data_IF_405190265464
#
_entry.id   IF_405190265464
#
_cell.length_a   1.000
_cell.length_b   1.000
_cell.length_c   1.000
_cell.angle_alpha   90.00
_cell.angle_beta   90.00
_cell.angle_gamma   90.00
#
_symmetry.space_group_name_H-M   'P 1'
#
loop_
_entity.id
_entity.type
_entity.pdbx_description
1 polymer ?
#
# COMPACT_ATOMS: atom_id res chain seq x y z
N UNK A 1 21.06 -14.42 -14.32
CA UNK A 1 19.98 -15.28 -14.54
C UNK A 1 19.61 -16.09 -13.30
N UNK A 2 18.42 -15.31 -13.01
CA UNK A 2 17.55 -16.04 -11.99
C UNK A 2 16.53 -16.89 -12.21
N UNK A 3 16.71 -18.19 -11.67
CA UNK A 3 16.05 -18.95 -12.13
C UNK A 3 14.83 -19.08 -11.27
N UNK A 4 13.92 -18.52 -12.69
CA UNK A 4 12.18 -18.33 -11.65
C UNK A 4 11.71 -20.01 -11.27
N UNK A 5 11.45 -20.37 -10.12
CA UNK A 5 10.86 -22.04 -9.80
C UNK A 5 9.67 -21.66 -10.58
N UNK A 6 9.32 -23.26 -10.86
CA UNK A 6 8.27 -23.34 -11.78
C UNK A 6 6.96 -23.17 -10.76
N UNK A 7 5.79 -23.07 -11.34
CA UNK A 7 4.55 -22.60 -11.40
C UNK A 7 3.78 -23.51 -10.69
N UNK A 8 4.08 -24.98 -10.85
CA UNK A 8 3.90 -26.23 -10.34
C UNK A 8 3.73 -26.50 -8.91
N UNK A 9 5.12 -25.94 -8.79
CA UNK A 9 5.13 -25.85 -6.62
C UNK A 9 4.28 -25.23 -5.75
N UNK A 10 3.35 -24.41 -6.07
CA UNK A 10 2.57 -23.50 -6.05
C UNK A 10 1.67 -24.09 -5.08
N UNK A 11 0.69 -25.21 -5.58
CA UNK A 11 -0.39 -25.53 -5.38
C UNK A 11 -0.12 -27.14 -4.62
N UNK A 12 0.47 -27.26 -4.01
CA UNK A 12 1.16 -28.44 -3.41
C UNK A 12 2.15 -27.87 -1.68
N UNK A 13 2.33 -26.55 -1.94
CA UNK A 13 3.33 -26.01 -0.85
C UNK A 13 1.93 -25.48 0.30
N UNK A 14 2.14 -26.39 1.13
CA UNK A 14 1.19 -26.15 2.80
C UNK A 14 1.73 -25.25 3.46
N UNK A 15 2.81 -24.67 3.35
CA UNK A 15 3.60 -23.32 3.62
C UNK A 15 3.64 -22.24 2.99
N UNK A 16 2.76 -21.76 3.03
CA UNK A 16 2.84 -20.00 1.81
C UNK A 16 3.35 -18.62 3.08
N UNK A 17 4.07 -18.31 2.79
CA UNK A 17 3.69 -16.93 4.18
C UNK A 17 2.16 -15.81 3.43
N UNK A 18 1.95 -15.51 4.05
CA UNK A 18 0.23 -15.41 4.25
C UNK A 18 1.15 -13.54 4.32
N UNK A 19 0.51 -13.17 3.62
CA UNK A 19 0.15 -11.52 3.73
C UNK A 19 -0.54 -11.08 5.21
N UNK A 20 -0.50 -9.72 5.58
CA UNK A 20 -0.93 -9.37 6.31
C UNK A 20 -2.88 -9.07 5.68
N UNK A 21 -3.01 -8.61 4.77
CA UNK A 21 -4.59 -8.99 4.31
C UNK A 21 -4.94 -10.36 4.31
N UNK A 22 -4.22 -11.14 4.19
CA UNK A 22 -4.41 -12.52 4.57
C UNK A 22 -4.78 -12.65 6.06
N UNK A 23 -4.00 -12.79 6.54
CA UNK A 23 -3.97 -12.60 8.20
C UNK A 23 -5.38 -12.17 8.98
N UNK A 24 -5.48 -10.78 8.45
CA UNK A 24 -6.53 -10.22 8.79
C UNK A 24 -7.57 -10.69 8.45
N UNK A 25 -8.11 -11.18 7.50
CA UNK A 25 -9.48 -11.75 6.72
C UNK A 25 -9.05 -13.28 7.25
N UNK A 26 -8.13 -14.18 7.54
CA UNK A 26 -8.19 -15.39 8.19
C UNK A 26 -8.83 -14.92 10.17
N UNK A 27 -8.47 -13.95 10.28
CA UNK A 27 -8.66 -13.76 11.73
C UNK A 27 -10.59 -13.29 11.50
N UNK A 28 -11.95 -14.71 11.97
CA UNK A 28 -12.59 -14.30 12.23
C UNK A 28 -12.81 -13.38 13.12
N UNK A 29 -13.88 -12.34 12.76
CA UNK A 29 -14.91 -11.28 13.79
C UNK A 29 -15.81 -12.23 14.47
N UNK A 30 -16.56 -13.34 13.22
CA UNK A 30 -17.38 -13.80 13.93
C UNK A 30 -17.53 -15.00 14.33
N UNK A 31 -17.69 -14.80 15.98
CA UNK A 31 -17.25 -16.31 16.78
C UNK A 31 -18.70 -17.28 16.22
N UNK A 32 -19.20 -17.25 15.38
CA UNK A 32 -20.82 -17.82 14.89
C UNK A 32 -20.05 -19.14 14.21
N UNK A 33 -18.92 -19.03 13.58
CA UNK A 33 -18.88 -19.51 12.46
C UNK A 33 -17.38 -20.51 12.22
N UNK A 34 -16.34 -20.35 13.63
CA UNK A 34 -15.44 -21.11 13.65
C UNK A 34 -16.01 -22.17 15.00
N UNK A 35 -16.03 -23.40 14.13
CA UNK A 35 -15.68 -24.80 15.82
C UNK A 35 -14.90 -24.89 15.54
N UNK A 36 -13.67 -24.47 15.88
CA UNK A 36 -12.83 -25.22 16.61
C UNK A 36 -13.35 -25.08 18.52
N UNK A 37 -12.98 -26.89 18.75
CA UNK A 37 -13.93 -26.90 19.27
C UNK A 37 -13.43 -26.77 21.22
N UNK A 38 -12.22 -25.73 21.20
CA UNK A 38 -11.43 -24.81 21.60
C UNK A 38 -11.90 -23.55 22.40
N UNK A 39 -12.52 -22.82 21.67
CA UNK A 39 -12.99 -21.32 21.70
C UNK A 39 -14.28 -21.21 21.96
N UNK A 40 -14.45 -22.08 22.60
CA UNK A 40 -15.82 -21.30 23.63
C UNK A 40 -15.88 -20.04 23.82
N UNK A 41 -16.95 -19.02 23.26
CA UNK A 41 -16.64 -17.67 23.95
C UNK A 41 -16.59 -17.90 25.76
N UNK A 42 -15.87 -17.02 26.15
CA UNK A 42 -16.20 -16.78 27.80
C UNK A 42 -17.57 -16.60 28.06
N UNK A 43 -17.76 -17.35 29.18
CA UNK A 43 -19.22 -17.16 29.87
C UNK A 43 -18.84 -15.94 30.25
N UNK A 44 -20.68 -15.64 31.03
CA UNK A 44 -21.12 -14.20 30.70
C UNK A 44 -19.57 -13.16 31.96
N UNK A 45 -18.71 -13.94 32.64
CA UNK A 45 -18.27 -13.57 33.62
C UNK A 45 -16.66 -13.74 33.45
N UNK A 46 -16.33 -14.28 32.16
CA UNK A 46 -14.79 -14.63 32.38
C UNK A 46 -14.11 -13.84 30.67
N UNK A 47 -12.81 -13.65 31.01
CA UNK A 47 -12.13 -12.55 30.06
C UNK A 47 -11.44 -13.33 29.13
N UNK A 48 -11.25 -12.88 27.77
CA UNK A 48 -10.51 -13.40 27.02
C UNK A 48 -9.08 -13.54 27.09
N UNK A 49 -8.75 -12.44 27.88
CA UNK A 49 -6.82 -12.65 28.79
C UNK A 49 -7.05 -14.41 29.72
N UNK A 50 -7.68 -14.14 30.71
CA UNK A 50 -8.01 -15.27 31.95
C UNK A 50 -8.00 -16.55 31.24
N UNK A 51 -9.08 -16.25 30.15
CA UNK A 51 -8.88 -17.80 29.27
C UNK A 51 -7.64 -18.29 28.80
N UNK A 52 -7.08 -17.36 27.80
CA UNK A 52 -6.00 -17.71 27.47
C UNK A 52 -4.44 -17.80 28.48
N UNK A 53 -4.63 -17.44 29.40
CA UNK A 53 -3.61 -17.49 30.73
C UNK A 53 -3.78 -19.06 31.35
N UNK A 54 -5.44 -19.56 31.28
CA UNK A 54 -5.16 -20.81 31.60
C UNK A 54 -5.11 -21.82 30.61
N UNK A 55 -5.51 -21.47 29.28
CA UNK A 55 -5.06 -22.38 28.14
C UNK A 55 -3.03 -22.69 28.32
N UNK A 56 -2.63 -21.44 28.38
CA UNK A 56 -1.01 -21.38 28.70
C UNK A 56 -0.28 -21.77 29.45
N UNK A 57 -0.90 -21.94 30.68
CA UNK A 57 -0.35 -22.64 31.96
C UNK A 57 -0.64 -24.09 31.43
N UNK A 58 -1.69 -24.32 30.73
CA UNK A 58 -1.54 -26.01 30.78
C UNK A 58 -0.58 -26.65 29.46
N UNK A 59 -0.04 -25.38 28.53
CA UNK A 59 0.61 -25.82 27.44
C UNK A 59 2.09 -25.18 27.65
N UNK A 60 2.52 -24.53 28.33
CA UNK A 60 3.85 -24.10 28.53
C UNK A 60 4.37 -24.15 29.56
N UNK A 61 5.41 -24.94 30.01
CA UNK A 61 5.88 -24.86 31.35
C UNK A 61 6.96 -24.68 31.39
N UNK A 62 7.39 -23.39 30.79
CA UNK A 62 8.78 -22.81 30.99
C UNK A 62 8.71 -21.93 32.63
N UNK A 63 10.14 -21.97 33.06
CA UNK A 63 10.37 -20.88 34.03
C UNK A 63 9.71 -19.42 33.90
N UNK A 64 10.53 -19.04 32.75
CA UNK A 64 10.27 -17.85 32.48
C UNK A 64 8.79 -17.44 32.44
N UNK A 65 7.96 -18.41 31.40
CA UNK A 65 6.40 -18.21 31.74
C UNK A 65 5.51 -18.42 32.93
N UNK A 66 6.30 -19.24 34.20
CA UNK A 66 5.69 -19.83 34.65
C UNK A 66 5.90 -18.24 35.98
N UNK A 67 7.00 -17.23 35.85
CA UNK A 67 7.50 -16.48 36.84
C UNK A 67 6.47 -15.01 36.54
N UNK A 68 5.96 -15.34 34.87
CA UNK A 68 5.20 -13.80 34.20
C UNK A 68 3.56 -14.66 34.97
N UNK A 69 3.17 -15.68 34.96
CA UNK A 69 1.92 -16.50 35.67
C UNK A 69 1.64 -16.03 37.13
N UNK A 70 2.48 -16.40 37.95
CA UNK A 70 2.75 -15.29 39.20
C UNK A 70 2.48 -14.51 39.62
N UNK A 71 2.97 -13.49 39.13
CA UNK A 71 2.82 -11.68 38.94
C UNK A 71 1.46 -11.82 38.49
N UNK A 72 0.91 -12.15 37.31
CA UNK A 72 -0.55 -11.83 37.15
C UNK A 72 -1.56 -12.43 37.35
N UNK A 73 -1.70 -13.91 38.01
CA UNK A 73 -2.71 -14.70 38.11
C UNK A 73 -3.57 -14.14 38.88
N UNK A 74 -3.24 -13.15 40.16
CA UNK A 74 -4.52 -12.88 41.18
C UNK A 74 -4.88 -11.64 40.42
N UNK A 75 -4.55 -10.82 39.22
CA UNK A 75 -5.02 -9.52 38.77
C UNK A 75 -5.90 -9.61 37.73
N UNK A 76 -6.18 -10.94 36.94
CA UNK A 76 -6.62 -10.99 35.95
C UNK A 76 -8.51 -11.86 35.38
N UNK A 77 -8.65 -12.26 36.87
CA UNK A 77 -9.83 -13.34 36.79
C UNK A 77 -11.14 -12.45 36.46
N UNK A 78 -11.25 -11.69 36.63
CA UNK A 78 -12.69 -10.74 35.95
C UNK A 78 -12.13 -9.65 35.24
N UNK A 79 -13.10 -8.99 34.62
CA UNK A 79 -13.00 -7.71 33.77
C UNK A 79 -12.86 -6.70 34.71
N UNK A 80 -13.28 -6.51 35.87
CA UNK A 80 -13.51 -5.50 36.72
C UNK A 80 -11.95 -5.35 37.54
N UNK A 81 -10.96 -6.34 37.71
CA UNK A 81 -9.66 -6.91 37.78
C UNK A 81 -8.88 -6.21 36.79
N UNK A 82 -9.13 -6.96 35.26
CA UNK A 82 -8.22 -6.15 34.42
C UNK A 82 -7.91 -4.73 34.14
N UNK A 83 -9.24 -3.96 34.46
CA UNK A 83 -9.46 -2.43 34.71
C UNK A 83 -8.64 -2.07 35.82
N UNK A 84 -9.21 -2.49 36.64
CA UNK A 84 -8.19 -2.01 37.88
C UNK A 84 -7.06 -2.18 37.93
N UNK A 85 -6.56 -3.39 36.84
CA UNK A 85 -4.73 -3.68 37.47
C UNK A 85 -3.86 -3.49 36.10
N UNK A 86 -4.51 -2.62 35.68
CA UNK A 86 -4.76 -2.81 33.53
C UNK A 86 -2.59 -2.25 33.49
N UNK A 87 -2.41 -0.90 34.51
CA UNK A 87 -1.05 -0.78 34.22
C UNK A 87 -0.10 -1.45 34.90
N UNK A 88 -0.14 -2.37 36.44
CA UNK A 88 0.83 -3.52 36.75
C UNK A 88 0.76 -4.57 35.48
N UNK A 89 -0.33 -5.03 34.87
CA UNK A 89 -0.93 -5.87 33.63
C UNK A 89 0.53 -5.59 32.25
N UNK A 90 -0.05 -4.90 31.78
CA UNK A 90 0.69 -3.84 30.53
C UNK A 90 2.37 -3.43 31.10
N UNK A 91 3.14 -3.14 32.36
CA UNK A 91 4.10 -3.30 32.77
C UNK A 91 4.75 -4.73 32.68
N UNK A 92 4.04 -5.56 33.36
CA UNK A 92 4.44 -7.10 32.93
C UNK A 92 4.48 -7.41 31.80
N UNK A 93 3.83 -7.25 31.12
CA UNK A 93 3.85 -7.97 29.85
C UNK A 93 4.87 -7.28 29.37
N UNK A 94 5.30 -5.56 28.88
CA UNK A 94 6.10 -5.30 28.64
C UNK A 94 7.49 -5.57 28.93
N UNK A 95 7.81 -5.69 30.19
CA UNK A 95 8.84 -6.26 30.96
C UNK A 95 9.34 -7.83 29.78
N UNK A 96 8.27 -8.91 30.12
CA UNK A 96 8.03 -9.84 29.56
C UNK A 96 8.31 -10.18 28.14
N UNK A 97 8.03 -9.48 27.06
CA UNK A 97 7.93 -9.30 25.59
C UNK A 97 9.49 -9.28 25.38
N UNK A 98 10.61 -8.49 26.51
CA UNK A 98 12.34 -8.33 26.03
C UNK A 98 12.58 -9.30 26.54
N UNK A 99 12.45 -10.17 27.69
CA UNK A 99 13.11 -11.12 28.60
C UNK A 99 12.80 -12.19 28.05
N UNK A 100 11.57 -12.48 27.69
CA UNK A 100 10.98 -13.89 27.01
C UNK A 100 12.24 -14.32 26.19
N UNK A 101 12.49 -16.00 26.37
CA UNK A 101 13.22 -16.51 25.32
C UNK A 101 11.91 -16.90 24.44
N UNK A 102 12.39 -17.60 23.21
CA UNK A 102 12.03 -18.67 22.16
C UNK A 102 11.13 -19.16 22.54
N UNK A 103 11.28 -19.81 23.90
CA UNK A 103 10.01 -21.06 24.79
C UNK A 103 8.81 -20.17 25.13
N UNK A 104 9.04 -19.35 25.71
CA UNK A 104 8.53 -18.27 26.47
C UNK A 104 7.57 -17.37 26.03
N UNK A 105 8.01 -16.89 24.71
CA UNK A 105 7.33 -15.53 23.70
C UNK A 105 5.96 -15.36 23.05
N UNK A 106 5.80 -16.83 22.64
CA UNK A 106 4.57 -16.98 22.26
C UNK A 106 3.10 -16.84 23.17
N UNK A 107 3.56 -17.36 24.53
CA UNK A 107 2.51 -17.17 25.74
C UNK A 107 1.79 -15.57 25.74
N UNK A 108 3.38 -15.00 25.81
CA UNK A 108 3.30 -13.69 26.29
C UNK A 108 2.33 -12.78 24.74
N UNK A 109 3.16 -13.21 23.49
CA UNK A 109 2.69 -12.41 22.72
C UNK A 109 0.93 -12.66 22.44
N UNK A 110 0.69 -13.88 22.71
CA UNK A 110 -0.87 -14.35 22.53
C UNK A 110 -1.54 -13.41 23.72
N UNK A 111 -1.09 -13.63 25.13
CA UNK A 111 -1.67 -12.60 26.14
C UNK A 111 -1.97 -11.21 25.70
N UNK A 112 -1.10 -10.89 25.38
CA UNK A 112 -0.99 -8.98 25.03
C UNK A 112 -2.23 -8.75 23.97
N UNK A 113 -2.24 -9.53 23.12
CA UNK A 113 -3.33 -9.52 21.90
C UNK A 113 -4.64 -9.67 22.97
N UNK A 114 -5.18 -10.51 23.75
CA UNK A 114 -5.98 -10.82 24.33
C UNK A 114 -6.41 -9.50 25.71
N UNK A 115 -5.51 -9.27 26.13
CA UNK A 115 -5.97 -8.08 27.20
C UNK A 115 -5.80 -6.98 26.12
N UNK A 116 -5.43 -6.77 24.93
CA UNK A 116 -5.65 -5.70 24.00
C UNK A 116 -7.16 -5.90 23.49
N UNK A 117 -7.90 -6.94 23.20
CA UNK A 117 -9.09 -7.26 23.03
C UNK A 117 -10.47 -6.67 24.18
N UNK A 118 -9.87 -7.51 25.65
CA UNK A 118 -10.49 -7.06 26.33
C UNK A 118 -10.45 -5.37 26.87
N UNK A 119 -9.44 -4.77 27.11
CA UNK A 119 -9.55 -3.71 27.26
C UNK A 119 -9.71 -2.21 26.42
N UNK A 120 -9.16 -2.72 24.89
CA UNK A 120 -9.67 -1.73 24.17
C UNK A 120 -9.29 -0.43 24.24
N UNK A 121 -9.81 0.46 24.65
CA UNK A 121 -9.64 1.90 24.74
C UNK A 121 -8.56 2.25 25.73
N UNK A 122 -8.74 1.66 26.99
CA UNK A 122 -7.81 1.47 28.22
C UNK A 122 -6.46 1.19 27.97
N UNK A 123 -6.38 0.41 26.76
CA UNK A 123 -5.25 -0.55 26.26
C UNK A 123 -4.68 0.50 25.46
N UNK A 124 -5.20 1.15 24.69
CA UNK A 124 -4.63 1.83 23.63
C UNK A 124 -3.85 3.44 24.11
N UNK A 125 -3.81 3.56 25.32
CA UNK A 125 -2.86 4.41 25.66
C UNK A 125 -1.27 4.01 25.66
N UNK A 126 -1.31 2.71 25.85
CA UNK A 126 0.09 1.70 26.22
C UNK A 126 0.60 1.54 24.62
N UNK A 127 -0.52 1.27 23.83
CA UNK A 127 -0.42 1.17 22.23
C UNK A 127 0.93 1.33 21.88
N UNK A 128 1.67 2.32 21.71
CA UNK A 128 2.84 2.85 20.99
C UNK A 128 4.55 1.88 21.72
N UNK A 129 4.03 2.08 23.27
CA UNK A 129 5.18 1.35 23.66
C UNK A 129 5.25 0.04 23.54
N UNK A 130 4.00 -1.15 23.94
CA UNK A 130 3.98 -2.22 23.10
C UNK A 130 4.30 -2.45 21.76
N UNK A 131 3.61 -1.68 20.99
CA UNK A 131 3.78 -2.25 19.54
C UNK A 131 5.28 -1.64 19.25
N UNK A 132 6.52 -0.94 19.99
CA UNK A 132 7.90 -0.81 19.65
C UNK A 132 8.60 -1.65 20.45
N UNK A 133 8.03 -2.57 21.17
CA UNK A 133 7.85 -3.48 21.81
C UNK A 133 8.21 -4.84 21.25
N UNK A 134 7.47 -5.13 20.10
CA UNK A 134 6.93 -6.10 19.56
C UNK A 134 7.70 -6.10 18.14
N UNK A 135 8.01 -4.45 17.39
CA UNK A 135 8.64 -4.34 16.32
C UNK A 135 9.79 -5.32 16.50
N UNK A 136 10.68 -4.37 17.80
CA UNK A 136 11.79 -5.04 17.75
C UNK A 136 12.07 -6.29 17.82
N UNK A 137 11.03 -7.02 17.96
CA UNK A 137 11.12 -8.56 17.73
C UNK A 137 11.53 -9.20 16.40
N UNK A 138 10.89 -8.42 15.31
CA UNK A 138 10.99 -8.52 14.10
C UNK A 138 12.49 -8.20 13.29
N UNK A 139 13.48 -7.84 13.95
CA UNK A 139 14.71 -8.18 13.72
C UNK A 139 15.06 -9.29 13.74
N UNK A 140 15.21 -9.75 13.47
CA UNK A 140 15.37 -11.89 13.49
C UNK A 140 15.01 -12.28 12.04
N UNK A 141 16.07 -13.63 11.84
CA UNK A 141 15.97 -14.57 11.72
C UNK A 141 14.68 -16.03 11.41
N UNK A 142 14.44 -15.77 12.94
CA UNK A 142 13.52 -17.12 13.48
C UNK A 142 12.04 -16.79 12.92
N UNK A 143 11.59 -17.73 12.35
CA UNK A 143 10.23 -18.00 11.50
C UNK A 143 9.53 -18.12 12.48
N UNK A 144 8.98 -18.67 13.57
CA UNK A 144 8.37 -18.52 14.37
C UNK A 144 8.39 -17.26 15.70
N UNK A 145 9.13 -17.10 15.63
CA UNK A 145 9.38 -15.59 16.46
C UNK A 145 8.84 -14.53 15.44
N UNK A 146 8.72 -14.55 14.07
CA UNK A 146 8.31 -13.84 13.21
C UNK A 146 6.71 -13.66 12.88
N UNK A 147 5.71 -14.94 13.15
CA UNK A 147 5.26 -15.57 12.74
C UNK A 147 4.26 -14.76 14.10
N UNK A 148 4.70 -15.42 14.92
CA UNK A 148 4.00 -15.03 16.23
C UNK A 148 3.55 -13.36 16.63
N UNK A 149 4.86 -12.50 16.47
CA UNK A 149 5.42 -11.02 16.58
C UNK A 149 4.02 -10.75 15.09
N UNK A 150 4.00 -10.80 14.28
CA UNK A 150 3.02 -10.54 13.53
C UNK A 150 1.29 -10.66 13.20
N UNK A 151 1.42 -11.90 14.15
CA UNK A 151 -0.06 -12.63 14.61
C UNK A 151 -0.18 -11.74 15.80
N UNK A 152 -0.10 -11.47 16.57
CA UNK A 152 0.05 -10.55 17.89
C UNK A 152 -0.33 -9.26 16.99
N UNK A 153 0.46 -8.30 15.99
CA UNK A 153 0.11 -6.94 15.49
C UNK A 153 -1.10 -7.29 15.23
N UNK A 154 -1.35 -8.07 14.41
CA UNK A 154 -2.68 -8.63 13.28
C UNK A 154 -3.54 -8.33 14.24
N UNK A 155 -3.42 -8.92 15.47
CA UNK A 155 -4.59 -9.02 16.38
C UNK A 155 -5.22 -7.35 17.04
N UNK A 156 -3.94 -6.96 17.65
CA UNK A 156 -3.67 -5.36 17.96
C UNK A 156 -4.11 -4.34 16.78
N UNK A 157 -4.25 -4.83 15.83
CA UNK A 157 -4.45 -3.98 14.59
C UNK A 157 -6.33 -4.18 14.70
N UNK A 158 -6.70 -5.04 14.45
CA UNK A 158 -7.68 -5.81 14.44
C UNK A 158 -8.35 -5.45 15.48
N UNK A 159 -8.12 -5.02 16.69
CA UNK A 159 -9.15 -4.76 17.69
C UNK A 159 -8.59 -3.02 18.22
N UNK A 160 -7.93 -2.66 18.07
CA UNK A 160 -7.35 -1.00 18.44
C UNK A 160 -7.75 -0.35 16.89
N UNK A 161 -8.30 -0.77 15.78
CA UNK A 161 -8.20 0.81 14.33
C UNK A 161 -9.07 1.57 15.04
N UNK A 162 -10.16 1.24 15.66
CA UNK A 162 -11.19 2.33 15.76
C UNK A 162 -10.29 3.83 16.35
N UNK A 163 -9.78 3.22 17.56
CA UNK A 163 -9.03 4.05 18.19
C UNK A 163 -7.59 4.75 17.60
N UNK A 164 -6.91 4.23 16.56
CA UNK A 164 -6.17 4.55 15.53
C UNK A 164 -6.53 5.31 14.75
N UNK A 165 -7.55 5.38 13.96
CA UNK A 165 -8.49 6.31 13.06
C UNK A 165 -8.71 7.59 14.23
N UNK A 166 -8.63 7.73 14.83
CA UNK A 166 -9.01 9.35 15.50
C UNK A 166 -7.16 9.81 16.10
N UNK A 167 -6.35 9.54 15.86
CA UNK A 167 -4.67 9.77 15.99
C UNK A 167 -4.10 9.01 14.75
N UNK A 168 -4.57 9.17 13.84
CA UNK A 168 -3.85 8.92 12.81
C UNK A 168 -2.42 9.22 12.39
N UNK A 169 -2.17 10.32 12.88
CA UNK A 169 -0.78 11.43 12.39
C UNK A 169 0.16 10.84 13.74
N UNK A 170 -0.36 10.45 15.13
CA UNK A 170 0.06 9.80 15.79
C UNK A 170 0.72 8.70 15.60
N UNK A 171 0.12 7.57 14.84
CA UNK A 171 -0.01 6.46 14.42
C UNK A 171 0.96 6.37 13.30
N UNK A 172 0.63 7.13 12.40
CA UNK A 172 1.89 7.41 10.94
C UNK A 172 2.86 7.61 11.34
N UNK A 173 3.69 8.55 12.63
CA UNK A 173 4.31 8.47 13.19
C UNK A 173 5.27 7.70 13.90
N UNK A 174 4.61 6.62 14.14
CA UNK A 174 4.96 5.60 15.06
C UNK A 174 5.15 4.62 13.73
N UNK A 175 4.31 4.45 12.86
CA UNK A 175 5.06 3.60 11.42
C UNK A 175 5.84 4.03 10.51
N UNK A 176 6.13 5.13 10.32
CA UNK A 176 6.87 6.07 9.16
C UNK A 176 8.46 5.52 9.37
N UNK A 177 8.93 5.12 10.10
CA UNK A 177 10.32 4.57 10.52
C UNK A 177 10.39 3.09 9.78
N UNK A 178 9.25 2.55 9.74
CA UNK A 178 9.35 0.83 9.23
C UNK A 178 9.32 0.82 8.02
N UNK A 179 8.82 2.22 7.45
CA UNK A 179 9.17 2.27 5.58
C UNK A 179 10.73 1.83 5.38
N UNK A 180 11.41 2.68 5.65
CA UNK A 180 12.62 3.21 5.32
C UNK A 180 12.96 2.21 4.94
N UNK A 181 14.34 1.92 3.61
CA UNK A 181 14.92 1.37 3.36
C UNK A 181 16.26 0.24 4.03
N UNK A 182 16.28 0.73 5.41
CA UNK A 182 17.51 -0.01 6.14
C UNK A 182 16.88 -1.11 6.55
N UNK A 183 15.13 -1.20 7.08
CA UNK A 183 14.63 -2.37 7.37
C UNK A 183 14.39 -2.94 6.57
N UNK A 184 14.34 -4.70 6.90
CA UNK A 184 14.09 -5.93 6.32
C UNK A 184 12.98 -5.85 5.33
N UNK A 185 12.55 -6.37 4.35
CA UNK A 185 11.95 -6.15 3.16
C UNK A 185 10.44 -6.66 4.05
N UNK A 186 10.11 -7.87 4.70
CA UNK A 186 9.09 -8.01 5.70
C UNK A 186 8.54 -7.23 6.91
N UNK A 187 9.11 -6.55 7.24
CA UNK A 187 8.78 -5.28 8.02
C UNK A 187 8.28 -4.41 7.45
N UNK A 188 9.01 -3.86 6.26
CA UNK A 188 8.29 -3.16 5.04
C UNK A 188 7.36 -3.15 4.81
N UNK A 189 6.79 -4.50 3.76
CA UNK A 189 5.79 -5.03 3.76
C UNK A 189 4.57 -5.03 4.69
N UNK A 190 5.25 -5.49 6.03
CA UNK A 190 3.74 -5.85 7.58
C UNK A 190 3.69 -4.07 7.34
N UNK A 191 4.54 -3.32 7.48
CA UNK A 191 3.67 -1.68 7.66
C UNK A 191 3.21 -1.59 6.45
N UNK A 192 3.24 -0.96 5.52
CA UNK A 192 2.68 -0.97 4.42
C UNK A 192 1.52 -1.74 4.29
N UNK A 193 1.09 -2.93 4.53
CA UNK A 193 -0.22 -3.48 4.32
C UNK A 193 -0.94 -3.38 5.75
N UNK A 194 -0.24 -3.56 6.67
CA UNK A 194 -1.16 -2.95 8.35
C UNK A 194 -1.66 -1.50 8.29
N UNK A 195 -0.73 -0.65 7.31
CA UNK A 195 -1.13 1.01 7.52
C UNK A 195 -2.75 1.06 6.66
N UNK A 196 -1.80 0.47 5.33
CA UNK A 196 -3.52 0.52 4.35
C UNK A 196 -4.65 -0.11 4.67
N UNK A 197 -4.47 -0.83 5.52
CA UNK A 197 -5.57 -1.60 6.25
C UNK A 197 -6.42 -0.77 6.93
N UNK A 198 -6.11 0.12 7.99
CA UNK A 198 -6.35 1.47 8.40
C UNK A 198 -6.94 3.01 7.80
N UNK A 199 -5.74 3.06 6.63
CA UNK A 199 -6.25 3.90 5.80
C UNK A 199 -7.26 3.93 4.57
N UNK A 200 -7.83 2.26 4.21
CA UNK A 200 -9.25 2.11 3.84
C UNK A 200 -10.11 2.45 4.29
N UNK A 201 -10.42 2.51 5.62
CA UNK A 201 -11.34 2.86 6.97
C UNK A 201 -11.59 3.76 6.94
N UNK A 202 -10.79 5.19 6.68
CA UNK A 202 -11.20 6.54 6.71
C UNK A 202 -12.13 6.87 5.93
N UNK A 203 -12.76 7.74 6.35
CA UNK A 203 -14.15 8.09 5.40
C UNK A 203 -13.86 9.13 4.84
N UNK A 204 -12.70 10.63 4.70
CA UNK A 204 -12.71 11.33 4.38
C UNK A 204 -11.35 10.97 3.57
N UNK A 205 -11.05 10.93 2.73
CA UNK A 205 -9.71 10.41 1.76
C UNK A 205 -8.91 11.64 1.09
N UNK A 206 -10.06 12.59 1.02
CA UNK A 206 -9.10 14.07 0.37
C UNK A 206 -7.94 14.66 1.69
N UNK A 207 -9.14 14.37 3.09
CA UNK A 207 -8.22 14.60 4.16
C UNK A 207 -6.95 14.57 4.07
N UNK A 208 -6.73 13.14 4.25
CA UNK A 208 -5.42 11.78 4.14
C UNK A 208 -4.50 12.36 3.18
N UNK A 209 -4.98 12.18 2.14
CA UNK A 209 -3.93 12.71 1.12
C UNK A 209 -3.37 14.25 1.13
N UNK A 210 -4.24 14.98 1.49
CA UNK A 210 -3.95 16.24 1.52
C UNK A 210 -2.95 16.59 2.90
N UNK A 211 -3.10 15.73 3.93
CA UNK A 211 -1.84 15.25 5.08
C UNK A 211 -0.85 14.30 4.43
N UNK A 212 -1.08 13.40 4.01
CA UNK A 212 0.42 12.56 2.87
C UNK A 212 1.24 13.09 2.25
N UNK A 213 0.45 13.83 1.07
CA UNK A 213 1.13 14.25 -0.56
C UNK A 213 1.53 15.91 -0.12
N UNK A 214 0.66 16.60 0.67
CA UNK A 214 0.54 18.45 0.52
C UNK A 214 1.80 18.55 1.99
N UNK A 215 1.99 17.75 2.80
CA UNK A 215 2.00 18.20 4.13
C UNK A 215 3.27 17.55 4.84
N UNK A 216 3.12 15.79 4.60
CA UNK A 216 4.08 15.05 5.28
C UNK A 216 5.32 14.79 4.38
N UNK A 217 5.17 14.36 2.97
CA UNK A 217 5.56 14.08 1.83
C UNK A 217 6.76 15.50 1.61
N UNK A 218 6.29 16.76 2.07
CA UNK A 218 6.68 17.61 1.82
C UNK A 218 8.00 17.89 3.03
N UNK A 219 7.03 17.63 3.99
CA UNK A 219 8.61 18.41 5.27
C UNK A 219 9.39 17.17 5.11
N UNK A 220 9.21 16.09 4.71
CA UNK A 220 9.56 14.71 5.06
C UNK A 220 10.11 13.94 3.69
N UNK A 221 10.73 14.46 2.64
CA UNK A 221 11.33 14.27 1.50
C UNK A 221 11.41 12.54 1.45
N UNK A 222 12.43 12.20 2.38
CA UNK A 222 12.83 11.04 2.48
C UNK A 222 11.96 9.71 2.88
N UNK A 223 11.08 10.15 2.83
CA UNK A 223 9.26 9.37 3.12
C UNK A 223 8.91 8.71 1.85
N UNK A 224 9.51 9.23 0.39
CA UNK A 224 8.66 9.13 -0.53
C UNK A 224 8.24 7.84 -0.97
N UNK A 225 9.61 7.29 -1.11
CA UNK A 225 9.42 5.54 -1.28
C UNK A 225 8.23 5.08 -0.49
N UNK A 226 8.32 5.17 1.01
CA UNK A 226 7.39 4.75 1.58
C UNK A 226 6.06 4.78 1.35
N UNK A 227 5.72 6.41 1.45
CA UNK A 227 4.30 6.87 1.19
C UNK A 227 3.98 6.26 -0.29
N UNK A 228 4.63 6.17 -1.07
CA UNK A 228 4.15 5.68 -2.97
C UNK A 228 4.01 4.19 -2.32
N UNK A 229 4.31 3.35 -1.98
CA UNK A 229 4.14 2.20 -1.49
C UNK A 229 2.89 1.78 -0.88
N UNK A 230 3.01 2.59 0.24
CA UNK A 230 1.88 2.56 1.36
C UNK A 230 0.26 3.12 0.32
N UNK A 231 0.71 4.06 -0.65
CA UNK A 231 -0.60 4.43 -1.50
C UNK A 231 -1.19 2.98 -2.07
N UNK A 232 0.01 2.13 -2.93
CA UNK A 232 -0.23 1.12 -4.08
C UNK A 232 -0.70 0.07 -2.78
N UNK A 233 -0.64 -0.47 -1.74
CA UNK A 233 -1.03 -1.38 -0.63
C UNK A 233 -2.34 -0.64 -0.04
N UNK A 234 -2.65 0.67 -0.37
CA UNK A 234 -3.77 1.19 0.33
C UNK A 234 -4.80 0.35 -1.38
N UNK A 235 -4.52 0.48 -2.60
CA UNK A 235 -5.53 0.40 -3.78
C UNK A 235 -5.41 -1.51 -3.96
N UNK A 236 -4.60 -2.41 -3.56
CA UNK A 236 -4.33 -3.51 -3.83
C UNK A 236 -5.09 -4.29 -3.26
N UNK A 237 -5.79 -5.03 -4.36
CA UNK A 237 -6.71 -6.23 -3.87
C UNK A 237 -6.94 -7.39 -3.96
N UNK A 238 -6.74 -8.40 -4.20
CA UNK A 238 -6.54 -9.94 -4.89
C UNK A 238 -5.95 -10.24 -5.80
N UNK A 239 -5.19 -10.88 -6.30
CA UNK A 239 -5.53 -11.67 -7.72
C UNK A 239 -4.97 -10.85 -8.77
N UNK A 240 -4.55 -9.49 -8.30
CA UNK A 240 -3.80 -8.93 -9.63
C UNK A 240 -4.68 -7.79 -10.01
N UNK A 241 -5.93 -7.82 -9.01
CA UNK A 241 -7.06 -6.80 -8.97
C UNK A 241 -6.84 -5.71 -7.77
N UNK A 242 -7.44 -4.77 -7.97
CA UNK A 242 -7.86 -3.34 -7.45
C UNK A 242 -9.30 -3.58 -6.34
N UNK A 243 -8.79 -2.93 -5.25
CA UNK A 243 -9.94 -3.47 -4.28
C UNK A 243 -11.24 -2.28 -4.87
N UNK A 244 -12.44 -2.17 -4.06
CA UNK A 244 -13.59 -1.32 -4.15
C UNK A 244 -13.12 0.35 -4.10
N UNK A 245 -12.14 0.56 -3.29
CA UNK A 245 -11.78 2.05 -2.81
C UNK A 245 -11.01 2.45 -3.89
N UNK A 246 -10.32 1.90 -4.98
CA UNK A 246 -9.44 2.62 -5.74
C UNK A 246 -9.75 3.40 -6.59
N UNK A 247 -10.87 3.40 -7.18
CA UNK A 247 -11.57 4.61 -8.19
C UNK A 247 -11.61 5.93 -7.50
N UNK A 248 -12.38 5.84 -6.09
CA UNK A 248 -12.40 7.06 -5.96
C UNK A 248 -11.23 7.45 -5.35
N UNK A 249 -10.56 6.76 -4.54
CA UNK A 249 -9.22 7.36 -4.21
C UNK A 249 -7.93 7.42 -4.59
N UNK A 250 -8.11 6.75 -5.81
CA UNK A 250 -7.09 7.23 -6.84
C UNK A 250 -7.34 8.60 -7.66
N UNK A 251 -8.77 8.57 -7.52
CA UNK A 251 -8.94 9.99 -8.45
C UNK A 251 -8.66 10.80 -7.65
N UNK A 252 -8.80 11.09 -6.39
CA UNK A 252 -8.67 12.07 -5.59
C UNK A 252 -6.64 12.50 -5.54
N UNK A 253 -6.00 10.80 -5.40
CA UNK A 253 -4.78 11.28 -5.59
C UNK A 253 -3.80 11.81 -6.84
N UNK A 254 -4.93 11.54 -8.12
CA UNK A 254 -4.57 12.40 -9.40
C UNK A 254 -4.81 13.90 -9.21
N UNK A 255 -6.17 13.89 -8.57
CA UNK A 255 -6.04 15.61 -7.89
C UNK A 255 -5.55 16.65 -7.36
N UNK A 256 -4.28 15.73 -6.98
CA UNK A 256 -3.09 16.17 -5.77
C UNK A 256 -1.96 16.52 -6.86
N UNK A 257 -2.25 15.93 -8.34
CA UNK A 257 -0.78 16.60 -9.53
C UNK A 257 -1.11 17.94 -9.07
N UNK A 258 0.16 18.73 -9.69
CA UNK A 258 0.08 19.86 -9.77
C UNK A 258 -0.15 20.75 -8.33
N UNK A 259 -0.88 19.95 -7.22
CA UNK A 259 -1.35 20.92 -6.44
C UNK A 259 -0.92 22.34 -5.81
N UNK A 260 0.78 22.79 -6.18
CA UNK A 260 1.05 24.13 -5.06
C UNK A 260 1.15 25.14 -6.31
N UNK A 261 0.48 25.54 -6.42
CA UNK A 261 0.37 27.10 -7.40
C UNK A 261 2.21 27.57 -7.13
N UNK A 262 2.81 27.63 -8.18
CA UNK A 262 4.28 27.83 -8.65
C UNK A 262 5.25 27.16 -7.77
N UNK A 263 5.02 26.09 -7.40
CA UNK A 263 6.00 25.58 -6.41
C UNK A 263 6.07 23.95 -7.67
N UNK A 264 7.24 24.03 -8.39
CA UNK A 264 7.89 22.67 -9.31
C UNK A 264 8.27 22.10 -8.40
N UNK A 265 8.97 22.16 -7.35
CA UNK A 265 9.69 21.24 -6.32
C UNK A 265 8.72 20.90 -5.68
N UNK A 266 8.22 21.19 -4.99
CA UNK A 266 6.87 20.13 -4.34
C UNK A 266 6.13 19.36 -5.24
N UNK A 267 5.86 19.84 -6.43
CA UNK A 267 4.74 19.09 -7.15
C UNK A 267 5.09 18.02 -8.02
N UNK A 268 6.54 18.46 -7.85
CA UNK A 268 7.83 17.22 -8.37
C UNK A 268 8.09 16.26 -7.65
N UNK A 269 7.67 16.10 -6.10
CA UNK A 269 7.95 15.34 -4.86
C UNK A 269 6.56 14.87 -5.21
N UNK A 270 5.53 15.30 -4.94
CA UNK A 270 3.67 14.28 -5.20
C UNK A 270 4.40 13.79 -6.47
N UNK A 271 4.63 14.13 -7.63
CA UNK A 271 4.69 13.93 -9.02
C UNK A 271 5.34 12.33 -8.99
N UNK A 272 6.79 12.37 -7.96
CA UNK A 272 7.26 11.80 -7.56
C UNK A 272 6.99 10.30 -7.06
N UNK A 273 6.03 10.50 -5.76
CA UNK A 273 5.69 9.84 -5.15
C UNK A 273 4.71 8.88 -5.66
N UNK A 274 3.85 9.87 -6.61
CA UNK A 274 2.71 8.99 -7.65
C UNK A 274 3.35 8.21 -8.02
N UNK A 275 4.06 8.40 -8.91
CA UNK A 275 5.06 7.82 -9.90
C UNK A 275 5.44 6.34 -9.51
N UNK A 276 5.74 6.33 -8.01
CA UNK A 276 6.22 5.47 -7.71
C UNK A 276 5.30 4.29 -7.26
N UNK A 277 3.76 4.94 -6.66
CA UNK A 277 2.64 4.42 -6.86
C UNK A 277 2.10 3.40 -7.80
N UNK A 278 1.91 4.39 -8.99
CA UNK A 278 1.67 3.87 -10.49
C UNK A 278 2.58 2.59 -11.26
N UNK A 279 3.92 2.99 -10.77
CA UNK A 279 4.72 1.92 -10.97
C UNK A 279 4.56 0.64 -10.50
N UNK A 280 4.59 0.66 -9.05
CA UNK A 280 3.57 -0.48 -8.27
C UNK A 280 2.46 -1.51 -8.63
N UNK A 281 1.26 -0.52 -9.05
CA UNK A 281 0.12 -0.59 -9.80
C UNK A 281 0.34 -1.62 -10.71
N UNK A 282 0.97 -0.87 -12.12
CA UNK A 282 1.64 -1.76 -13.36
C UNK A 282 2.09 -2.74 -13.34
N UNK A 283 3.27 -3.06 -12.25
CA UNK A 283 3.72 -4.17 -11.84
C UNK A 283 2.92 -5.24 -11.54
N UNK A 284 1.94 -4.68 -10.47
CA UNK A 284 1.11 -5.92 -9.77
C UNK A 284 0.13 -6.54 -10.24
N UNK A 285 -0.34 -5.54 -11.63
CA UNK A 285 -2.05 -5.85 -12.30
C UNK A 285 -1.76 -6.11 -13.77
N UNK A 286 -2.64 -6.88 -14.23
CA UNK A 286 -3.36 -7.52 -15.82
C UNK A 286 -3.57 -6.76 -16.56
N UNK A 287 -3.53 -6.34 -17.59
CA UNK A 287 -4.68 -5.83 -18.82
C UNK A 287 -6.19 -5.86 -18.52
N UNK A 288 -6.51 -7.34 -17.99
CA UNK A 288 -7.74 -7.36 -17.52
C UNK A 288 -8.37 -6.75 -16.89
N UNK A 289 -7.41 -6.05 -15.37
CA UNK A 289 -8.30 -5.88 -14.48
C UNK A 289 -7.48 -3.99 -14.30
N UNK A 290 -6.83 -3.57 -15.61
CA UNK A 290 -6.70 -2.04 -16.13
C UNK A 290 -8.01 -0.86 -16.08
N UNK A 291 -8.79 -1.63 -16.04
CA UNK A 291 -9.69 -0.92 -16.28
C UNK A 291 -10.56 0.32 -15.73
N UNK A 292 -10.10 0.16 -14.30
CA UNK A 292 -10.49 0.87 -13.50
C UNK A 292 -9.29 2.24 -13.32
N UNK A 293 -8.11 1.95 -13.43
CA UNK A 293 -6.74 2.83 -13.43
C UNK A 293 -7.59 3.71 -14.66
N UNK A 294 -7.73 3.29 -16.26
CA UNK A 294 -7.88 3.35 -16.83
C UNK A 294 -9.19 4.81 -17.10
N UNK A 295 -9.73 4.16 -16.17
CA UNK A 295 -11.17 5.01 -15.97
C UNK A 295 -10.47 6.67 -15.52
N UNK A 296 -9.45 6.31 -14.44
CA UNK A 296 -9.58 7.58 -13.71
C UNK A 296 -8.33 8.93 -14.73
N UNK A 297 -7.56 7.94 -15.14
CA UNK A 297 -6.62 8.55 -16.29
C UNK A 297 -7.51 9.36 -17.54
N UNK A 298 -8.31 8.90 -18.34
CA UNK A 298 -9.27 9.04 -19.07
C UNK A 298 -9.95 10.41 -18.55
N UNK A 299 -10.57 10.25 -17.34
CA UNK A 299 -11.16 11.52 -16.80
C UNK A 299 -10.42 12.70 -16.16
N UNK A 300 -9.21 12.09 -15.43
CA UNK A 300 -8.37 13.02 -15.19
C UNK A 300 -7.51 13.96 -16.39
N UNK A 301 -7.12 13.34 -17.82
CA UNK A 301 -6.68 14.11 -18.53
C UNK A 301 -7.92 14.98 -19.86
N UNK A 302 -9.31 14.47 -19.67
CA UNK A 302 -10.50 15.49 -20.20
C UNK A 302 -10.25 16.82 -19.51
N UNK A 303 -10.36 16.54 -17.96
CA UNK A 303 -10.48 17.47 -17.53
C UNK A 303 -9.67 18.62 -16.94
N UNK A 304 -8.14 18.43 -17.12
CA UNK A 304 -7.07 18.80 -17.19
C UNK A 304 -6.65 19.72 -18.27
N UNK A 305 -7.69 19.29 -19.17
CA UNK A 305 -7.07 20.15 -20.61
C UNK A 305 -6.92 21.32 -21.15
N UNK A 306 -7.57 22.72 -20.15
CA UNK A 306 -6.70 24.18 -19.74
C UNK A 306 -5.30 23.88 -18.89
N UNK A 307 -4.91 23.26 -18.01
CA UNK A 307 -4.02 23.29 -17.36
C UNK A 307 -2.74 22.45 -18.03
N UNK A 308 -2.22 23.13 -18.61
CA UNK A 308 -0.62 22.66 -19.52
C UNK A 308 0.36 21.87 -18.39
N UNK A 309 0.58 22.27 -17.38
CA UNK A 309 1.97 21.32 -16.04
C UNK A 309 1.21 20.45 -15.88
N UNK A 310 -0.14 20.38 -14.92
CA UNK A 310 -0.71 18.66 -14.66
C UNK A 310 -1.23 18.01 -16.07
N UNK A 311 -1.36 18.30 -17.02
CA UNK A 311 -1.47 17.56 -18.27
C UNK A 311 0.05 16.67 -18.38
N UNK A 312 1.16 17.38 -18.51
CA UNK A 312 2.42 17.13 -18.66
C UNK A 312 2.67 15.85 -17.72
N UNK A 313 2.23 16.71 -16.10
CA UNK A 313 2.64 15.36 -14.80
C UNK A 313 1.78 14.05 -15.55
N UNK A 314 0.23 14.20 -16.01
CA UNK A 314 -0.73 13.22 -16.05
C UNK A 314 0.22 12.04 -17.63
N UNK A 315 0.62 12.97 -18.42
CA UNK A 315 1.19 11.97 -18.72
C UNK A 315 2.05 11.39 -18.57
N UNK A 316 3.10 11.93 -17.84
CA UNK A 316 4.22 11.43 -17.89
C UNK A 316 4.06 9.98 -16.03
N UNK A 317 3.24 9.88 -16.08
CA UNK A 317 2.25 8.98 -14.97
C UNK A 317 2.17 7.98 -16.47
N UNK A 318 1.20 8.18 -17.31
CA UNK A 318 0.44 7.17 -17.82
C UNK A 318 1.72 6.28 -18.81
N UNK A 319 2.80 7.27 -19.20
CA UNK A 319 3.97 6.79 -19.75
C UNK A 319 4.57 6.01 -18.89
N UNK A 320 4.91 6.02 -17.11
CA UNK A 320 5.24 5.04 -16.35
C UNK A 320 4.61 4.06 -16.14
N UNK A 321 3.05 4.01 -16.35
CA UNK A 321 2.17 3.25 -16.08
C UNK A 321 2.58 1.96 -17.15
N UNK A 322 1.92 2.37 -18.49
CA UNK A 322 2.45 1.88 -19.91
C UNK A 322 4.21 1.25 -19.79
N UNK A 323 5.05 1.94 -19.26
CA UNK A 323 6.64 1.15 -19.62
C UNK A 323 6.94 -0.09 -18.78
N UNK A 324 6.63 0.09 -17.78
CA UNK A 324 6.64 -1.35 -16.86
C UNK A 324 6.25 -2.52 -17.72
N UNK A 325 5.56 -2.50 -18.62
CA UNK A 325 5.19 -3.90 -19.32
C UNK A 325 4.71 -3.72 -21.01
N UNK A 326 5.76 -2.92 -20.91
CA UNK A 326 5.66 -2.14 -22.63
C UNK A 326 4.49 -2.19 -23.41
N UNK A 327 4.14 -1.31 -22.97
CA UNK A 327 2.17 -0.91 -23.01
C UNK A 327 1.34 -2.33 -23.43
N UNK A 328 1.92 -3.37 -22.86
CA UNK A 328 0.72 -4.65 -22.35
C UNK A 328 -0.77 -4.84 -21.83
N UNK A 329 -0.23 -3.31 -20.98
CA UNK A 329 -1.25 -2.46 -19.82
C UNK A 329 -2.33 -2.13 -20.72
N UNK A 330 -2.43 -1.64 -21.56
CA UNK A 330 -3.55 -0.88 -22.58
C UNK A 330 -4.78 -1.81 -22.78
N UNK A 331 -5.88 -1.24 -22.31
CA UNK A 331 -7.15 -1.97 -22.21
C UNK A 331 -7.89 -2.03 -22.84
N UNK A 332 -7.87 -0.41 -23.46
CA UNK A 332 -8.50 -0.37 -25.02
C UNK A 332 -8.20 1.08 -25.82
N UNK A 333 -6.96 0.29 -26.87
CA UNK A 333 -6.44 0.90 -27.68
C UNK A 333 -7.15 2.15 -28.41
N UNK A 334 -8.35 1.77 -28.67
CA UNK A 334 -9.34 2.91 -29.85
C UNK A 334 -9.10 4.05 -29.05
N UNK A 335 -10.35 3.95 -27.44
CA UNK A 335 -9.83 4.84 -26.41
C UNK A 335 -8.76 5.43 -26.36
N UNK A 336 -7.48 4.83 -25.83
CA UNK A 336 -6.39 5.46 -25.80
C UNK A 336 -5.94 6.26 -27.18
N UNK A 337 -6.41 6.07 -28.11
CA UNK A 337 -5.79 6.78 -29.46
C UNK A 337 -6.76 8.25 -29.72
N UNK A 338 -8.42 7.54 -29.23
CA UNK A 338 -8.60 9.05 -29.51
C UNK A 338 -8.41 10.05 -28.37
N UNK A 339 -7.93 9.23 -27.39
CA UNK A 339 -7.69 10.42 -26.33
C UNK A 339 -6.09 11.09 -26.63
N UNK A 340 -5.28 10.31 -27.19
CA UNK A 340 -3.96 10.94 -28.05
C UNK A 340 -4.10 11.92 -29.27
N UNK A 341 -5.56 11.94 -29.56
CA UNK A 341 -5.85 12.62 -30.56
C UNK A 341 -6.73 13.96 -29.81
N UNK A 342 -7.22 14.08 -28.98
CA UNK A 342 -7.82 15.29 -27.80
C UNK A 342 -6.61 16.03 -27.74
N UNK A 343 -5.47 15.41 -27.05
CA UNK A 343 -4.44 15.84 -26.12
C UNK A 343 -3.33 16.61 -27.73
N UNK A 344 -3.53 15.81 -28.97
CA UNK A 344 -2.48 16.36 -30.09
C UNK A 344 -3.46 17.80 -30.75
N UNK A 345 -4.71 18.22 -30.13
CA UNK A 345 -5.43 19.62 -30.48
C UNK A 345 -4.86 19.98 -29.38
N UNK A 346 -4.56 20.51 -28.25
CA UNK A 346 -4.49 21.43 -27.04
C UNK A 346 -3.40 22.15 -28.16
N UNK A 347 -3.79 23.58 -28.43
CA UNK A 347 -2.73 24.38 -28.28
C UNK A 347 -1.22 25.01 -27.72
N UNK A 348 -0.73 24.90 -28.66
CA UNK A 348 1.27 25.01 -28.51
C UNK A 348 1.02 26.70 -28.45
N UNK A 349 2.08 26.87 -27.47
CA UNK A 349 2.47 28.48 -27.46
C UNK A 349 4.27 28.04 -27.10
N UNK A 350 5.09 29.40 -27.55
CA UNK A 350 6.39 29.44 -27.06
C UNK A 350 7.01 28.96 -25.92
N UNK A 351 5.72 29.23 -24.75
CA UNK A 351 5.97 29.01 -23.02
C UNK A 351 6.95 27.79 -22.69
N UNK A 352 7.47 27.45 -21.70
CA UNK A 352 8.36 26.54 -21.41
C UNK A 352 7.03 25.01 -20.81
N UNK A 353 6.01 25.60 -20.18
CA UNK A 353 4.54 24.79 -20.13
C UNK A 353 4.68 24.05 -21.31
N UNK A 354 4.31 24.34 -22.50
CA UNK A 354 4.39 23.92 -23.99
C UNK A 354 5.47 22.94 -24.43
N UNK A 355 6.26 23.70 -24.04
CA UNK A 355 7.66 22.77 -24.12
C UNK A 355 7.69 21.31 -23.83
N UNK A 356 7.59 21.05 -22.30
CA UNK A 356 7.37 20.23 -21.92
C UNK A 356 6.12 19.67 -21.92
N UNK A 357 5.11 19.76 -22.12
CA UNK A 357 3.95 19.41 -22.18
C UNK A 357 4.24 18.57 -23.90
N UNK A 358 4.31 19.34 -25.13
CA UNK A 358 4.91 18.27 -26.12
C UNK A 358 6.39 17.10 -25.69
N UNK A 359 7.33 17.48 -25.24
CA UNK A 359 7.91 16.31 -25.07
C UNK A 359 7.39 15.02 -24.10
N UNK A 360 6.49 15.23 -23.19
CA UNK A 360 6.24 14.16 -22.81
C UNK A 360 4.67 13.84 -24.22
N UNK A 361 4.36 14.51 -24.31
CA UNK A 361 3.34 13.56 -25.43
C UNK A 361 3.74 12.86 -26.62
N UNK A 362 5.08 13.44 -27.34
CA UNK A 362 5.69 12.90 -27.56
C UNK A 362 6.89 11.51 -27.38
N UNK A 363 6.90 11.29 -26.07
CA UNK A 363 7.64 10.46 -25.26
C UNK A 363 6.39 9.07 -24.79
N UNK A 364 5.26 9.83 -25.03
CA UNK A 364 4.14 8.46 -25.16
C UNK A 364 4.04 8.34 -26.37
N UNK A 365 3.69 8.71 -27.23
CA UNK A 365 3.35 8.57 -28.29
C UNK A 365 4.25 7.44 -29.27
N UNK A 366 5.41 7.78 -28.86
CA UNK A 366 6.63 6.87 -28.98
C UNK A 366 6.42 5.35 -28.46
N UNK A 367 6.48 5.54 -27.41
CA UNK A 367 6.78 4.67 -26.46
C UNK A 367 5.82 3.44 -27.14
N UNK A 368 4.78 3.49 -27.50
CA UNK A 368 3.20 2.86 -27.81
C UNK A 368 3.43 2.77 -29.28
N UNK A 369 3.48 3.40 -30.38
CA UNK A 369 4.15 3.34 -31.93
C UNK A 369 5.13 2.05 -31.77
N UNK A 370 6.13 2.01 -30.90
CA UNK A 370 7.40 1.32 -30.95
C UNK A 370 7.23 0.02 -30.43
N UNK A 371 5.93 -0.09 -29.37
CA UNK A 371 5.47 -1.57 -28.72
C UNK A 371 4.83 -2.62 -29.71
N UNK A 372 6.19 -3.67 -29.26
CA UNK A 372 5.43 -5.22 -29.79
C UNK A 372 3.99 -5.59 -29.63
N UNK A 373 3.54 -4.97 -28.29
CA UNK A 373 2.39 -5.32 -27.53
C UNK A 373 1.28 -4.21 -28.14
N UNK A 374 1.51 -3.64 -29.43
CA UNK A 374 0.55 -2.79 -29.72
C UNK A 374 0.37 -2.79 -31.15
N UNK A 375 -1.08 -3.76 -31.54
CA UNK A 375 -1.20 -3.52 -32.92
C UNK A 375 -2.29 -2.77 -33.41
N UNK A 376 -1.77 -2.06 -34.12
CA UNK A 376 -2.44 -1.24 -35.43
C UNK A 376 -3.50 -1.89 -36.42
N UNK A 377 -4.75 -1.41 -36.05
CA UNK A 377 -5.45 -1.64 -37.20
C UNK A 377 -4.92 -0.91 -38.64
N UNK A 378 -5.07 -1.17 -40.10
CA UNK A 378 -4.42 -0.54 -41.17
C UNK A 378 -4.94 0.73 -41.20
N UNK A 379 -6.30 0.96 -40.92
CA UNK A 379 -7.17 2.57 -40.62
C UNK A 379 -6.50 3.49 -39.91
N UNK A 380 -5.94 2.72 -38.64
CA UNK A 380 -5.23 3.70 -37.96
C UNK A 380 -3.78 3.55 -37.45
N UNK A 381 -3.11 2.90 -38.09
CA UNK A 381 -1.54 3.02 -38.14
C UNK A 381 -1.13 4.68 -38.13
N UNK A 382 -1.84 5.30 -39.28
CA UNK A 382 -1.38 6.47 -39.11
C UNK A 382 -2.26 7.97 -38.29
N UNK A 383 -3.50 7.60 -37.68
CA UNK A 383 -3.69 8.49 -36.28
C UNK A 383 -2.95 9.24 -35.59
N UNK A 384 -1.89 8.12 -35.21
CA UNK A 384 -1.18 8.96 -34.10
C UNK A 384 -0.04 9.62 -34.67
N UNK A 385 0.61 9.21 -35.56
CA UNK A 385 1.71 9.99 -36.78
C UNK A 385 1.27 10.91 -36.88
N UNK A 386 0.20 11.11 -37.80
CA UNK A 386 -0.41 12.27 -38.25
C UNK A 386 -0.79 13.49 -36.89
N UNK A 387 -1.22 13.28 -35.93
CA UNK A 387 -1.46 13.93 -34.96
C UNK A 387 -0.04 14.65 -33.93
N UNK A 388 1.27 13.83 -34.03
CA UNK A 388 2.65 14.31 -33.65
C UNK A 388 3.35 15.04 -34.43
N UNK A 389 3.09 14.81 -35.84
CA UNK A 389 3.56 15.67 -36.70
C UNK A 389 2.75 16.95 -37.31
N UNK A 390 1.77 17.26 -36.34
CA UNK A 390 1.25 18.79 -36.96
C UNK A 390 2.27 19.98 -36.61
N UNK A 391 2.35 21.22 -37.86
CA UNK A 391 2.82 22.18 -38.05
C UNK A 391 3.17 23.24 -36.68
N UNK A 392 2.35 22.96 -35.56
CA UNK A 392 2.20 23.79 -34.24
C UNK A 392 3.27 23.21 -33.06
N UNK A 393 4.22 21.99 -34.09
CA UNK A 393 5.64 21.55 -32.80
C UNK A 393 6.88 21.90 -32.58
N UNK A 394 7.94 21.87 -31.81
CA UNK A 394 9.10 22.48 -31.75
C UNK A 394 9.79 21.56 -32.45
N UNK A 395 10.31 22.12 -34.41
CA UNK A 395 11.05 21.47 -35.16
C UNK A 395 12.41 20.39 -34.39
N UNK A 396 13.30 20.93 -33.23
CA UNK A 396 13.97 19.77 -32.66
C UNK A 396 13.20 19.21 -32.45
N UNK A 397 12.59 18.91 -31.62
CA UNK A 397 11.75 17.95 -30.93
C UNK A 397 10.95 16.83 -31.75
N UNK A 398 10.35 17.42 -33.34
CA UNK A 398 9.71 16.49 -34.19
C UNK A 398 10.99 16.04 -34.80
N UNK A 399 12.53 16.43 -35.28
CA UNK A 399 13.08 16.01 -35.63
C UNK A 399 14.00 14.72 -34.80
N UNK A 400 13.92 14.90 -33.50
CA UNK A 400 14.10 13.95 -32.20
C UNK A 400 13.22 12.43 -32.67
N UNK A 401 12.26 13.11 -32.66
CA UNK A 401 10.77 12.11 -33.08
C UNK A 401 11.05 11.03 -33.90
N UNK A 402 11.42 11.80 -34.96
CA UNK A 402 11.36 11.09 -36.62
C UNK A 402 12.95 10.22 -36.52
N UNK A 403 13.73 10.54 -35.65
CA UNK A 403 15.11 9.67 -35.99
C UNK A 403 14.57 8.89 -35.10
N UNK A 404 14.01 8.87 -33.91
CA UNK A 404 13.75 7.74 -32.99
C UNK A 404 12.39 6.26 -33.31
N UNK A 405 12.16 7.03 -35.04
CA UNK A 405 10.73 6.32 -34.90
C UNK A 405 11.52 5.34 -36.86
N UNK A 406 12.51 5.46 -37.20
CA UNK A 406 13.17 5.39 -38.05
C UNK A 406 12.93 3.72 -38.07
N UNK A 407 13.09 3.40 -37.23
CA UNK A 407 12.64 1.89 -37.45
C UNK A 407 11.39 1.35 -37.42
N UNK A 408 10.47 1.87 -37.24
CA UNK A 408 9.10 1.77 -36.76
C UNK A 408 8.51 1.21 -38.71
N UNK A 409 8.20 0.02 -38.77
CA UNK A 409 7.87 -0.68 -39.41
C UNK A 409 6.99 -0.08 -40.33
N UNK A 410 6.26 0.17 -40.33
CA UNK A 410 4.77 0.80 -40.63
C UNK A 410 5.05 2.63 -41.49
N UNK A 411 6.26 2.91 -41.17
CA UNK A 411 6.34 4.02 -42.21
C UNK A 411 6.56 3.75 -43.53
N UNK A 412 6.93 2.86 -44.16
CA UNK A 412 6.81 2.23 -45.29
C UNK A 412 5.93 1.76 -46.05
N UNK A 413 4.50 1.88 -45.48
CA UNK A 413 3.56 2.27 -45.69
C UNK A 413 2.55 2.71 -45.95
#
# INVERSE_FOLDING_TARGET
MVQTKSRHHKNENTFHFQTLNERLANISVDVTKRINRFNQKPEETETYFYQALEKWVDLNYTAVFYDFTVRVKNKCQTLAMLIYHKEALIETLKEYILKADNLSLQPILDLTAQLARDLQNDFYVFFPEIFKSIVKLLDTQDTEILEWSFQTLSYLFKFLWRYMLKSLDIVYELYSPLFDESKKWYIRNFAAESFAFLMRKIPDKNELFDYLLTKRLVENPHELNGIGRLIFEMFKGIKNQFNACTDTAFNIVIEKINYFENDSTKNDLIFNCVEKTVQSMAEYTKKEHTGVIWKVFYNALESGLSDKKKMTYLMRLVYKFLEVKQCYLINDLNNFLDCMVKLGKVDMDVSSDSSEFTQAFFNLGKLVLLSDNVKFSIEKVNVLPTNLYQDKCDYKLVANLTRSLFDYALFET
#
